data_IF_343306454451
#
_entry.id   IF_343306454451
#
_cell.length_a   1.000
_cell.length_b   1.000
_cell.length_c   1.000
_cell.angle_alpha   90.00
_cell.angle_beta   90.00
_cell.angle_gamma   90.00
#
_symmetry.space_group_name_H-M   'P 1'
#
loop_
_entity.id
_entity.type
_entity.pdbx_description
1 polymer ?
#
# COMPACT_ATOMS: atom_id res chain seq x y z
N UNK A 1 9.37 20.65 12.39
CA UNK A 1 7.64 20.22 12.89
C UNK A 1 7.58 18.65 13.19
N UNK A 2 7.12 18.35 14.25
CA UNK A 2 7.07 16.93 14.56
C UNK A 2 5.83 16.31 14.04
N UNK A 3 5.43 15.64 12.74
CA UNK A 3 4.04 15.30 12.62
C UNK A 3 3.69 14.47 13.96
N UNK A 4 2.85 14.36 14.65
CA UNK A 4 1.98 13.46 15.22
C UNK A 4 1.06 12.47 14.84
N UNK A 5 1.60 11.46 14.08
CA UNK A 5 1.01 10.64 13.76
C UNK A 5 -0.85 9.97 14.36
N UNK A 6 -0.74 10.11 15.44
CA UNK A 6 -1.93 9.48 16.31
C UNK A 6 -2.96 10.34 16.03
N UNK A 7 -3.06 11.68 15.59
CA UNK A 7 -4.33 12.50 16.13
C UNK A 7 -4.84 12.82 14.18
N UNK A 8 -5.05 11.99 13.51
CA UNK A 8 -5.23 11.90 11.99
C UNK A 8 -6.68 10.96 12.22
N UNK A 9 -7.87 11.64 11.90
CA UNK A 9 -8.99 11.68 11.44
C UNK A 9 -9.00 10.17 10.88
N UNK A 10 -9.62 8.59 10.70
CA UNK A 10 -9.42 7.51 10.00
C UNK A 10 -9.57 7.84 8.93
N UNK A 11 -8.69 7.38 7.26
CA UNK A 11 -9.00 7.71 6.18
C UNK A 11 -10.39 7.46 5.61
N UNK A 12 -11.06 8.21 5.05
CA UNK A 12 -12.43 7.53 4.06
C UNK A 12 -12.25 6.74 2.96
N UNK A 13 -11.63 5.23 3.34
CA UNK A 13 -11.18 4.49 2.27
C UNK A 13 -12.56 4.57 1.37
N UNK A 14 -13.63 4.36 1.50
CA UNK A 14 -14.94 3.98 0.58
C UNK A 14 -14.86 5.66 -0.36
N UNK A 15 -14.97 6.99 0.27
CA UNK A 15 -14.10 7.79 -0.54
C UNK A 15 -12.58 7.73 -1.97
N UNK A 16 -12.07 6.85 -1.13
CA UNK A 16 -10.71 6.70 -2.48
C UNK A 16 -11.62 5.42 -3.29
N UNK A 17 -11.78 4.77 -2.68
CA UNK A 17 -12.43 3.72 -3.95
C UNK A 17 -13.48 4.29 -4.56
N UNK A 18 -14.36 5.06 -4.47
CA UNK A 18 -15.12 5.47 -5.32
C UNK A 18 -14.69 6.95 -6.31
N UNK A 19 -13.52 6.94 -6.14
CA UNK A 19 -12.84 8.11 -6.67
C UNK A 19 -11.70 7.05 -7.68
N UNK A 20 -11.22 5.93 -7.22
CA UNK A 20 -10.79 5.21 -8.19
C UNK A 20 -11.60 3.98 -9.22
N UNK A 21 -12.76 3.89 -8.76
CA UNK A 21 -13.69 3.26 -9.58
C UNK A 21 -14.10 4.31 -10.75
N UNK A 22 -14.25 5.51 -10.42
CA UNK A 22 -15.14 6.90 -11.43
C UNK A 22 -13.76 7.02 -12.41
N UNK A 23 -12.66 7.27 -12.05
CA UNK A 23 -11.31 6.95 -12.73
C UNK A 23 -11.43 6.15 -13.74
N UNK A 24 -10.76 6.62 -15.17
CA UNK A 24 -10.64 5.48 -15.85
C UNK A 24 -9.14 4.96 -15.78
N UNK A 25 -9.16 4.20 -15.90
CA UNK A 25 -7.68 3.50 -16.48
C UNK A 25 -7.12 3.79 -17.32
N UNK A 26 -5.69 5.26 -17.03
CA UNK A 26 -4.85 5.78 -17.98
C UNK A 26 -4.37 5.12 -18.93
N UNK A 27 -4.42 5.46 -20.13
CA UNK A 27 -3.63 6.80 -19.91
C UNK A 27 -5.14 7.90 -19.70
N UNK A 28 -4.83 9.37 -19.35
CA UNK A 28 -5.64 10.01 -19.20
C UNK A 28 -5.81 11.50 -20.25
N UNK A 29 -6.62 11.62 -21.23
CA UNK A 29 -6.81 12.84 -21.73
C UNK A 29 -6.85 14.05 -20.95
N UNK A 30 -6.31 14.75 -21.68
CA UNK A 30 -6.77 16.77 -20.63
C UNK A 30 -7.08 17.74 -21.56
N UNK A 31 -7.36 16.96 -23.03
CA UNK A 31 -7.75 17.99 -24.42
C UNK A 31 -7.04 17.86 -25.36
N UNK A 32 -7.39 18.45 -26.59
CA UNK A 32 -6.49 18.56 -27.85
C UNK A 32 -5.79 18.12 -27.87
N UNK A 33 -5.83 16.37 -28.05
CA UNK A 33 -4.53 15.58 -28.36
C UNK A 33 -3.60 15.23 -27.90
N UNK A 34 -3.81 16.05 -26.21
CA UNK A 34 -2.61 15.71 -25.36
C UNK A 34 -3.31 14.79 -24.42
N UNK A 35 -1.78 13.89 -23.76
CA UNK A 35 -2.68 12.60 -22.93
C UNK A 35 -1.56 12.14 -21.69
N UNK A 36 -1.44 12.29 -20.70
CA UNK A 36 -1.19 12.05 -19.62
C UNK A 36 -0.97 10.51 -19.68
N UNK A 37 0.48 10.11 -19.87
CA UNK A 37 1.07 8.53 -20.47
C UNK A 37 2.52 8.71 -19.55
N UNK A 38 2.30 7.30 -19.33
CA UNK A 38 4.19 6.79 -18.78
C UNK A 38 3.87 5.90 -19.44
N UNK A 39 5.38 5.81 -19.91
CA UNK A 39 5.87 5.02 -20.78
C UNK A 39 5.08 4.37 -21.76
N UNK A 40 4.94 5.36 -22.56
CA UNK A 40 4.31 5.27 -23.73
C UNK A 40 4.95 4.76 -25.35
N UNK A 41 5.30 3.67 -25.69
CA UNK A 41 6.26 3.34 -26.85
C UNK A 41 5.47 3.72 -28.05
N UNK A 42 6.03 4.76 -28.99
CA UNK A 42 5.38 5.54 -29.86
C UNK A 42 6.20 5.04 -31.01
N UNK A 43 5.48 3.66 -31.93
CA UNK A 43 5.74 3.10 -32.79
C UNK A 43 5.45 3.73 -34.58
N UNK A 44 6.61 5.36 -34.66
CA UNK A 44 6.12 5.82 -36.11
C UNK A 44 7.45 5.30 -37.39
N UNK A 45 6.67 5.64 -38.96
CA UNK A 45 6.89 4.59 -39.37
C UNK A 45 8.63 6.28 -39.95
N UNK A 46 9.13 5.67 -39.34
CA UNK A 46 10.67 6.24 -39.15
C UNK A 46 11.54 6.43 -37.51
N UNK A 47 11.62 5.15 -36.95
CA UNK A 47 12.73 4.92 -36.04
C UNK A 47 12.92 6.24 -35.14
N UNK A 48 12.20 6.53 -33.88
CA UNK A 48 12.92 6.92 -32.74
C UNK A 48 12.02 5.99 -31.92
N UNK A 49 12.60 5.41 -30.98
CA UNK A 49 12.17 4.99 -29.83
C UNK A 49 12.35 5.73 -28.33
N UNK A 50 11.59 6.30 -27.51
CA UNK A 50 12.05 6.95 -26.30
C UNK A 50 10.66 6.84 -25.62
N UNK A 51 11.31 6.82 -23.96
CA UNK A 51 10.72 6.48 -23.16
C UNK A 51 10.12 7.63 -22.43
N UNK A 52 8.71 8.85 -22.89
CA UNK A 52 9.23 10.38 -22.29
C UNK A 52 7.80 9.84 -21.20
N UNK A 53 8.47 10.12 -19.83
CA UNK A 53 7.82 10.22 -18.70
C UNK A 53 6.16 11.27 -18.48
N UNK A 54 6.24 12.24 -19.88
CA UNK A 54 5.12 12.80 -19.99
C UNK A 54 5.32 12.95 -21.49
N UNK A 55 4.06 12.84 -22.62
CA UNK A 55 4.45 12.70 -24.11
C UNK A 55 2.70 13.89 -24.08
N UNK A 56 3.37 15.17 -24.67
CA UNK A 56 2.71 16.09 -25.51
C UNK A 56 2.96 15.80 -27.03
N UNK A 57 1.47 15.24 -27.14
CA UNK A 57 1.39 14.38 -28.54
C UNK A 57 0.67 15.81 -29.72
N UNK A 58 1.84 16.78 -30.25
CA UNK A 58 1.33 17.87 -31.02
C UNK A 58 0.86 17.12 -32.13
N UNK A 59 -0.41 16.41 -32.68
CA UNK A 59 -0.50 16.07 -33.75
C UNK A 59 -2.01 17.36 -34.51
N UNK A 60 -1.23 17.80 -35.04
CA UNK A 60 -2.38 18.56 -35.76
C UNK A 60 -2.93 17.46 -37.43
N UNK A 61 -2.59 16.55 -37.41
CA UNK A 61 -3.23 15.40 -37.90
C UNK A 61 -4.09 14.07 -37.97
N UNK A 62 -4.15 13.57 -36.38
CA UNK A 62 -4.54 12.57 -35.51
C UNK A 62 -6.03 12.46 -36.03
N UNK A 63 -6.53 13.07 -36.74
CA UNK A 63 -8.10 12.66 -36.58
C UNK A 63 -8.16 10.79 -37.39
N UNK A 64 -7.23 10.21 -37.59
CA UNK A 64 -7.03 8.64 -38.16
C UNK A 64 -7.47 7.77 -37.01
N UNK A 65 -8.47 7.61 -36.87
CA UNK A 65 -9.25 6.45 -36.85
C UNK A 65 -8.28 5.34 -35.77
N UNK A 66 -7.87 5.73 -34.69
CA UNK A 66 -7.50 5.07 -33.76
C UNK A 66 -8.85 3.56 -33.39
N UNK A 67 -8.89 2.83 -34.00
CA UNK A 67 -9.68 1.45 -33.82
C UNK A 67 -10.32 1.78 -32.94
N UNK A 68 -11.38 1.92 -32.50
CA UNK A 68 -11.88 2.16 -30.54
C UNK A 68 -12.58 0.60 -30.82
N UNK A 69 -11.17 -0.11 -29.88
CA UNK A 69 -11.48 -1.58 -29.19
C UNK A 69 -12.17 -0.69 -27.96
N UNK A 70 -13.60 -0.83 -27.89
CA UNK A 70 -14.23 -0.58 -26.81
C UNK A 70 -14.32 0.64 -26.06
N UNK A 71 -14.97 1.72 -27.06
CA UNK A 71 -14.82 3.43 -26.36
C UNK A 71 -15.35 3.13 -24.93
N UNK A 72 -13.92 3.04 -24.24
CA UNK A 72 -14.34 3.12 -22.60
C UNK A 72 -14.54 5.23 -22.49
N UNK A 73 -15.59 5.11 -22.45
CA UNK A 73 -16.26 6.37 -22.09
C UNK A 73 -15.53 7.02 -20.98
N UNK A 74 -14.29 8.29 -21.72
CA UNK A 74 -13.71 9.08 -20.88
C UNK A 74 -14.46 9.70 -19.94
N UNK A 75 -14.25 10.25 -18.77
CA UNK A 75 -14.92 11.53 -17.80
C UNK A 75 -13.26 12.63 -17.51
N UNK A 76 -13.30 13.23 -18.01
CA UNK A 76 -11.80 13.96 -18.19
C UNK A 76 -12.26 14.53 -16.48
N UNK A 77 -13.07 14.71 -15.77
CA UNK A 77 -14.05 15.80 -14.94
C UNK A 77 -13.56 14.81 -13.58
N UNK A 78 -13.93 13.71 -13.60
CA UNK A 78 -13.47 12.37 -12.92
C UNK A 78 -11.97 12.48 -12.48
N UNK A 79 -11.02 12.45 -14.41
CA UNK A 79 -9.95 11.79 -13.44
C UNK A 79 -9.00 13.24 -13.23
N UNK A 80 -9.49 14.14 -13.53
CA UNK A 80 -8.99 15.60 -12.97
C UNK A 80 -9.22 15.66 -11.66
N UNK A 81 -10.36 14.72 -10.50
CA UNK A 81 -10.45 14.98 -9.25
C UNK A 81 -9.95 14.17 -8.77
N UNK A 82 -9.31 12.77 -9.40
CA UNK A 82 -9.00 11.95 -8.88
C UNK A 82 -7.18 12.17 -8.35
N UNK A 83 -6.73 12.77 -10.17
CA UNK A 83 -5.51 13.50 -9.76
C UNK A 83 -5.27 14.47 -8.69
N UNK A 84 -5.94 15.43 -8.50
CA UNK A 84 -6.04 16.45 -7.48
C UNK A 84 -6.24 16.14 -6.06
N UNK A 85 -7.21 15.30 -5.76
CA UNK A 85 -7.37 14.75 -4.57
C UNK A 85 -5.66 14.06 -4.60
N UNK A 86 -5.17 13.04 -5.38
CA UNK A 86 -3.59 12.40 -4.99
C UNK A 86 -2.89 13.02 -3.53
N UNK A 87 -2.66 14.16 -4.02
CA UNK A 87 -1.61 14.92 -3.42
C UNK A 87 -2.05 15.16 -1.96
N UNK A 88 -3.35 14.52 -1.71
CA UNK A 88 -3.83 14.72 -0.17
C UNK A 88 -3.90 12.99 0.20
N UNK A 89 -4.62 12.38 -0.34
CA UNK A 89 -5.14 11.02 -0.30
C UNK A 89 -3.88 9.70 -0.66
N UNK A 90 -2.34 10.35 -1.08
CA UNK A 90 -1.25 9.52 -1.00
C UNK A 90 -0.62 9.31 -0.04
N UNK A 91 -0.03 10.59 0.69
CA UNK A 91 0.32 10.59 2.01
C UNK A 91 -1.02 10.48 3.40
N UNK A 92 -1.83 10.08 3.09
CA UNK A 92 -3.03 9.66 4.01
C UNK A 92 -2.78 8.36 4.36
N UNK A 93 -2.53 7.11 3.15
CA UNK A 93 -2.52 6.61 3.09
C UNK A 93 -1.22 5.43 3.35
N UNK A 94 0.02 6.67 2.67
CA UNK A 94 1.19 5.88 3.97
C UNK A 94 0.98 5.78 5.01
N UNK A 95 0.45 7.01 5.63
CA UNK A 95 0.05 7.52 7.28
C UNK A 95 -0.52 5.70 7.73
N UNK A 96 -1.54 5.56 6.77
CA UNK A 96 -2.25 4.41 7.51
C UNK A 96 -1.28 2.64 7.20
N UNK A 97 -0.62 2.91 6.32
CA UNK A 97 -0.18 1.69 6.18
C UNK A 97 1.66 1.40 7.36
N UNK A 98 2.20 2.99 7.49
CA UNK A 98 2.92 2.94 8.44
C UNK A 98 2.36 2.81 9.83
N UNK A 99 1.23 3.34 9.95
CA UNK A 99 0.56 2.81 11.54
C UNK A 99 0.22 1.32 11.49
N UNK A 100 -0.44 0.87 10.26
CA UNK A 100 -0.89 -1.03 10.70
C UNK A 100 0.57 -1.55 10.89
N UNK A 101 1.66 -0.96 10.60
CA UNK A 101 3.23 -1.93 10.15
C UNK A 101 3.53 -1.83 11.98
N UNK A 102 3.65 -0.46 12.64
CA UNK A 102 3.48 -0.15 13.51
C UNK A 102 2.82 -1.14 14.85
N UNK A 103 1.60 -1.32 14.70
CA UNK A 103 0.85 -2.42 15.08
C UNK A 103 1.30 -3.73 15.23
N UNK A 104 1.92 -4.44 13.84
CA UNK A 104 2.08 -5.11 13.53
C UNK A 104 3.67 -5.67 14.40
N UNK A 105 4.23 -4.59 14.84
CA UNK A 105 5.31 -4.72 15.06
C UNK A 105 5.39 -4.99 16.58
N UNK A 106 4.31 -4.29 16.66
CA UNK A 106 4.11 -4.13 19.07
C UNK A 106 3.62 -5.66 18.94
N UNK A 107 2.37 -6.18 18.05
CA UNK A 107 1.94 -7.50 18.29
C UNK A 107 3.04 -8.34 18.37
N UNK A 108 4.08 -8.48 17.43
CA UNK A 108 5.06 -9.60 17.19
C UNK A 108 5.79 -9.64 18.48
N UNK A 109 6.21 -8.21 18.87
CA UNK A 109 6.98 -7.88 19.92
C UNK A 109 5.92 -8.52 21.01
N UNK A 110 4.79 -8.76 21.26
CA UNK A 110 3.89 -8.77 22.79
C UNK A 110 4.18 -10.57 22.84
N UNK A 111 3.86 -11.10 21.46
CA UNK A 111 3.52 -12.40 21.13
C UNK A 111 5.27 -12.93 21.33
N UNK A 112 6.18 -12.46 20.77
CA UNK A 112 7.66 -12.74 21.60
C UNK A 112 7.98 -12.88 22.94
N UNK A 113 7.51 -11.64 23.42
CA UNK A 113 7.17 -11.97 25.19
C UNK A 113 6.59 -12.57 25.84
N UNK A 114 5.50 -13.03 25.03
CA UNK A 114 4.93 -14.20 25.92
C UNK A 114 5.46 -15.99 25.70
N UNK A 115 5.91 -16.21 24.60
CA UNK A 115 6.53 -17.17 24.29
C UNK A 115 7.82 -17.34 24.91
N UNK A 116 8.80 -16.33 25.14
CA UNK A 116 9.80 -16.56 26.39
C UNK A 116 9.44 -16.53 27.75
N UNK A 117 8.21 -15.75 28.19
CA UNK A 117 7.46 -16.38 29.34
C UNK A 117 6.87 -17.61 29.52
N UNK A 118 6.59 -18.15 28.51
CA UNK A 118 5.92 -19.64 28.28
C UNK A 118 6.87 -20.76 28.60
N UNK A 119 8.20 -20.48 28.00
CA UNK A 119 9.59 -20.95 27.93
C UNK A 119 10.17 -20.94 29.44
N UNK A 120 10.12 -19.73 30.12
CA UNK A 120 10.66 -19.78 31.67
C UNK A 120 9.95 -20.45 32.30
N UNK A 121 8.19 -19.87 32.51
CA UNK A 121 7.39 -20.96 33.06
C UNK A 121 7.64 -22.27 33.14
N UNK A 122 7.90 -22.81 31.83
CA UNK A 122 7.80 -24.43 32.38
C UNK A 122 9.13 -25.16 32.48
N UNK A 123 10.74 -24.20 32.36
CA UNK A 123 11.74 -24.88 32.98
C UNK A 123 11.68 -24.22 34.52
N UNK A 124 10.89 -23.34 34.78
CA UNK A 124 10.76 -23.22 36.40
C UNK A 124 9.98 -24.43 36.86
N UNK A 125 8.96 -24.63 36.60
CA UNK A 125 8.50 -25.76 36.50
C UNK A 125 8.85 -27.11 36.36
N UNK A 126 9.95 -27.25 35.68
CA UNK A 126 10.67 -28.57 35.56
C UNK A 126 11.61 -28.73 35.98
N UNK A 127 12.09 -27.29 36.68
CA UNK A 127 13.18 -27.09 38.02
C UNK A 127 12.60 -27.37 39.20
N UNK A 128 11.19 -26.93 39.43
CA UNK A 128 10.61 -27.30 40.91
C UNK A 128 10.13 -28.94 40.90
N UNK A 129 9.53 -29.90 39.73
CA UNK A 129 9.71 -31.24 39.82
C UNK A 129 10.95 -31.78 40.33
N UNK A 130 12.04 -31.72 39.86
CA UNK A 130 13.03 -32.09 39.96
C UNK A 130 13.74 -31.84 41.62
N UNK A 131 13.41 -30.71 41.85
CA UNK A 131 13.79 -30.28 43.31
C UNK A 131 12.62 -31.41 44.35
N UNK A 132 11.31 -31.41 44.02
CA UNK A 132 10.60 -32.26 44.67
C UNK A 132 10.76 -33.57 44.81
N UNK A 133 11.00 -33.94 43.54
CA UNK A 133 11.58 -35.63 43.34
C UNK A 133 12.75 -36.09 43.97
N UNK A 134 13.68 -35.42 43.93
CA UNK A 134 14.64 -35.03 45.15
C UNK A 134 14.52 -35.13 46.92
N UNK A 135 13.54 -34.16 46.67
CA UNK A 135 13.25 -33.81 48.96
C UNK A 135 12.41 -35.03 49.09
N UNK A 136 11.41 -35.90 48.25
CA UNK A 136 10.80 -36.96 48.75
C UNK A 136 11.92 -38.17 48.59
N UNK A 137 13.12 -38.49 47.99
CA UNK A 137 14.19 -39.42 47.71
C UNK A 137 14.85 -39.71 49.06
N UNK A 138 15.10 -38.07 49.57
CA UNK A 138 16.02 -38.03 50.82
C UNK A 138 14.92 -37.74 51.62
N UNK A 139 13.57 -37.85 51.80
CA UNK A 139 12.53 -38.40 52.80
C UNK A 139 12.70 -39.36 52.98
N UNK A 140 12.67 -40.33 52.15
CA UNK A 140 12.60 -41.95 52.20
C UNK A 140 13.60 -43.02 52.69
N UNK A 141 15.05 -42.22 52.53
CA UNK A 141 16.15 -42.62 52.84
C UNK A 141 16.46 -42.08 54.64
N UNK A 142 15.80 -41.71 55.46
CA UNK A 142 15.83 -41.74 56.72
C UNK A 142 14.84 -42.42 57.58
#
# INVERSE_FOLDING_TARGET
MTFDPTTSAPIDLDAIRYRLTEATPGPWGVGNGTHIVRGLEVTGRGSFTCIQSVAEIDDEDDRLDWGHADEVEVDPEADARFIAGARTLVPALCAEVDRHRAALDAEQTRTSRLEDALAATEQQAASMRIALDKADAEAEGR
#
